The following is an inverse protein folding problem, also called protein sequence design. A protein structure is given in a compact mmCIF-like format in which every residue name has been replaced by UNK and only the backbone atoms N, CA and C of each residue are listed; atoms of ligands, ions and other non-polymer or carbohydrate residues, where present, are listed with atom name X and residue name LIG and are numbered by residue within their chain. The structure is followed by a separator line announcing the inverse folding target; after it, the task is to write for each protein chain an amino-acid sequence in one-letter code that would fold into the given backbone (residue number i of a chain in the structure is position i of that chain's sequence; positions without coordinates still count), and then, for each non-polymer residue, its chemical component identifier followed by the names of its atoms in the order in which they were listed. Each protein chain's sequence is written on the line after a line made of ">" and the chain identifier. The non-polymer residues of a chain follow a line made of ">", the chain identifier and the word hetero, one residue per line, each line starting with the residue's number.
data_IF_925323014194
#
_entry.id   IF_925323014194
#
_cell.length_a   1.000
_cell.length_b   1.000
_cell.length_c   1.000
_cell.angle_alpha   90.00
_cell.angle_beta   90.00
_cell.angle_gamma   90.00
#
_symmetry.space_group_name_H-M   'P 1'
#
loop_
_entity.id
_entity.type
_entity.pdbx_description
1 polymer ?
#
# COMPACT_ATOMS: atom_id res chain seq x y z
N UNK A 1 4.69 -6.68 -15.73
CA UNK A 1 4.89 -5.45 -15.23
C UNK A 1 3.99 -5.26 -13.52
N UNK A 2 5.00 -4.35 -13.20
CA UNK A 2 4.03 -4.61 -11.34
C UNK A 2 3.59 -3.02 -11.22
N UNK A 3 2.05 -3.04 -11.07
CA UNK A 3 0.99 -2.34 -10.65
C UNK A 3 0.67 -1.96 -9.36
N UNK A 4 0.84 -0.82 -8.59
CA UNK A 4 0.24 -0.64 -7.51
C UNK A 4 -0.75 0.18 -7.36
N UNK A 5 -2.06 -0.08 -6.96
CA UNK A 5 -3.41 0.26 -6.81
C UNK A 5 -3.43 1.61 -5.49
N UNK A 6 -3.27 2.50 -5.22
CA UNK A 6 -3.44 3.37 -4.26
C UNK A 6 -3.59 4.75 -4.09
N UNK A 7 -4.22 5.40 -3.14
CA UNK A 7 -4.72 6.35 -3.44
C UNK A 7 -3.29 7.47 -2.63
N UNK A 8 -2.89 8.07 -3.19
CA UNK A 8 -1.71 8.94 -3.01
C UNK A 8 -2.06 9.62 -1.60
N UNK A 9 -3.06 9.90 -1.08
CA UNK A 9 -3.31 10.77 0.34
C UNK A 9 -2.77 9.38 1.13
N UNK A 10 -3.55 8.17 1.04
CA UNK A 10 -3.35 7.21 2.14
C UNK A 10 -2.15 6.80 2.88
N UNK A 11 -1.93 6.69 4.29
CA UNK A 11 -0.63 5.94 4.82
C UNK A 11 -0.37 4.74 4.39
N UNK A 12 -1.19 3.92 4.00
CA UNK A 12 -1.33 2.50 3.54
C UNK A 12 -0.54 2.54 2.50
N UNK A 13 -0.91 2.94 1.23
CA UNK A 13 -0.44 3.03 -0.23
C UNK A 13 0.68 4.07 -0.02
N UNK A 14 1.44 4.82 0.78
CA UNK A 14 2.50 5.48 1.07
C UNK A 14 3.04 4.53 1.47
N UNK A 15 3.42 3.66 2.54
CA UNK A 15 4.33 2.89 2.77
C UNK A 15 4.59 2.09 2.19
N UNK A 16 3.66 1.25 0.84
CA UNK A 16 3.83 0.12 0.42
C UNK A 16 4.77 0.91 -0.84
N UNK A 17 4.41 2.12 -1.22
CA UNK A 17 5.36 2.96 -2.46
C UNK A 17 6.76 2.91 -1.74
N UNK A 18 6.84 3.25 -0.32
CA UNK A 18 8.22 3.58 0.34
C UNK A 18 9.39 2.23 0.17
N UNK A 19 8.55 1.13 0.55
CA UNK A 19 8.88 -0.30 0.87
C UNK A 19 9.58 -0.99 -0.92
N UNK A 20 8.67 -0.40 -2.16
CA UNK A 20 8.62 -0.93 -3.23
C UNK A 20 9.96 -0.09 -3.55
N UNK A 21 10.15 1.62 -3.74
CA UNK A 21 11.10 2.51 -3.53
C UNK A 21 12.38 1.66 -3.02
N UNK A 22 12.90 1.60 -1.80
CA UNK A 22 13.27 0.50 -0.60
C UNK A 22 13.94 -0.13 -1.69
N UNK A 23 13.35 -1.09 -2.35
CA UNK A 23 13.55 -2.73 -2.61
C UNK A 23 14.47 -2.37 -3.80
N UNK A 24 13.58 -1.43 -4.56
CA UNK A 24 14.41 -1.15 -5.98
C UNK A 24 13.26 -1.72 -6.98
N UNK A 25 12.01 -1.97 -6.44
CA UNK A 25 11.07 -2.52 -7.63
C UNK A 25 10.44 -1.65 -7.70
N UNK A 26 10.61 -1.97 -9.72
CA UNK A 26 9.64 -0.64 -10.21
C UNK A 26 8.36 -0.74 -10.57
N UNK A 27 7.74 -0.06 -10.53
CA UNK A 27 5.95 -0.26 -10.56
C UNK A 27 5.39 1.29 -11.11
N UNK A 28 4.56 0.74 -11.63
CA UNK A 28 3.41 1.61 -12.12
C UNK A 28 2.42 2.28 -11.13
N UNK A 29 2.87 3.36 -10.87
CA UNK A 29 1.23 4.00 -9.40
C UNK A 29 -0.25 4.21 -10.31
N UNK A 30 -0.94 3.40 -9.79
CA UNK A 30 -2.28 3.73 -10.51
C UNK A 30 -3.11 4.48 -9.12
N UNK A 31 -3.32 5.14 -9.06
CA UNK A 31 -4.31 5.64 -8.32
C UNK A 31 -5.58 5.07 -8.17
N UNK A 32 -6.41 4.95 -7.20
CA UNK A 32 -7.66 4.57 -6.96
C UNK A 32 -8.06 5.27 -5.64
N UNK A 33 -9.18 5.59 -5.58
CA UNK A 33 -9.81 5.91 -4.54
C UNK A 33 -10.46 5.50 -3.80
N UNK A 34 -10.52 5.29 -2.24
CA UNK A 34 -11.88 4.82 -1.50
C UNK A 34 -13.30 4.50 -2.17
N UNK A 35 -13.31 5.33 -2.46
CA UNK A 35 -15.13 5.52 -3.29
C UNK A 35 -15.47 5.22 -4.85
N UNK A 36 -14.06 5.13 -5.36
CA UNK A 36 -13.97 5.19 -6.59
C UNK A 36 -12.83 4.19 -6.65
N UNK A 37 -13.03 2.60 -6.58
CA UNK A 37 -11.67 1.53 -7.00
C UNK A 37 -11.37 1.25 -8.06
N UNK A 38 -10.11 1.04 -8.12
CA UNK A 38 -9.88 0.48 -9.71
C UNK A 38 -10.75 -1.27 -9.67
N UNK A 39 -11.52 -1.32 -10.60
CA UNK A 39 -11.92 -2.88 -11.09
C UNK A 39 -11.12 -4.00 -11.00
N UNK A 40 -9.91 -3.96 -11.19
CA UNK A 40 -9.03 -4.89 -11.26
C UNK A 40 -8.62 -4.93 -9.81
N UNK A 41 -8.71 -4.25 -8.94
CA UNK A 41 -8.32 -4.65 -7.10
C UNK A 41 -9.74 -5.86 -6.62
N UNK A 42 -10.97 -5.74 -7.36
CA UNK A 42 -11.75 -6.50 -7.07
C UNK A 42 -11.55 -7.77 -7.57
N UNK A 43 -11.19 -8.09 -8.22
CA UNK A 43 -10.34 -9.55 -8.57
C UNK A 43 -9.47 -10.18 -7.76
N UNK A 44 -8.55 -9.75 -7.25
CA UNK A 44 -7.97 -9.80 -6.34
C UNK A 44 -8.74 -10.52 -5.09
N UNK A 45 -9.46 -10.31 -4.38
CA UNK A 45 -10.32 -11.18 -3.19
C UNK A 45 -11.53 -10.65 -3.05
N UNK A 46 -12.93 -11.20 -2.66
CA UNK A 46 -13.70 -10.40 -1.94
C UNK A 46 -13.76 -9.19 -0.95
N UNK A 47 -13.37 -8.16 -1.29
CA UNK A 47 -13.70 -7.23 -0.39
C UNK A 47 -12.41 -6.14 -0.75
N UNK A 48 -11.20 -6.53 -1.79
CA UNK A 48 -9.91 -6.06 -1.80
C UNK A 48 -10.03 -4.63 -1.76
N UNK A 49 -9.38 -3.88 -1.23
CA UNK A 49 -9.30 -2.55 -1.37
C UNK A 49 -7.68 -1.81 -1.65
N UNK A 50 -7.57 -0.79 -1.81
CA UNK A 50 -6.48 -0.22 -2.15
C UNK A 50 -5.66 -0.18 -0.48
N UNK A 51 -4.53 -0.16 -0.36
CA UNK A 51 -3.42 -0.77 -1.44
C UNK A 51 -3.11 -2.07 -1.64
N UNK A 52 -3.20 -2.23 -3.16
CA UNK A 52 -3.09 -3.31 -3.98
C UNK A 52 -1.95 -3.37 -4.91
N UNK A 53 -1.29 -4.81 -5.34
CA UNK A 53 -0.50 -4.96 -5.97
C UNK A 53 -0.71 -6.32 -7.23
N UNK A 54 -0.63 -5.79 -8.05
CA UNK A 54 -1.20 -6.93 -9.60
C UNK A 54 0.50 -6.92 -10.23
N UNK A 55 0.90 -8.30 -10.40
CA UNK A 55 2.27 -8.64 -11.38
C UNK A 55 1.74 -9.09 -12.61
N UNK A 56 2.05 -8.75 -13.60
CA UNK A 56 1.36 -9.55 -14.70
C UNK A 56 2.66 -9.81 -15.70
N UNK A 57 2.72 -10.69 -16.14
CA UNK A 57 3.90 -11.75 -16.96
C UNK A 57 2.70 -11.90 -18.69
N UNK A 58 3.16 -11.32 -19.48
CA UNK A 58 2.26 -11.30 -20.73
C UNK A 58 1.36 -10.55 -20.18
N UNK A 59 0.13 -11.18 -20.64
CA UNK A 59 -1.35 -11.12 -20.86
C UNK A 59 -2.02 -11.70 -19.34
N UNK A 60 -0.85 -12.78 -18.42
CA UNK A 60 -1.92 -13.03 -17.35
C UNK A 60 -1.04 -12.91 -16.04
N UNK A 61 -1.98 -12.45 -14.90
CA UNK A 61 -1.34 -12.08 -13.67
C UNK A 61 -0.22 -13.42 -13.15
N UNK A 62 0.66 -12.93 -12.84
CA UNK A 62 1.49 -13.48 -11.82
C UNK A 62 1.27 -13.99 -10.38
N UNK A 63 1.18 -12.76 -9.83
CA UNK A 63 0.73 -12.60 -8.57
C UNK A 63 0.30 -11.46 -8.12
N UNK A 64 -0.59 -11.56 -7.27
CA UNK A 64 -1.75 -10.23 -6.45
C UNK A 64 -1.69 -10.30 -5.16
N UNK A 65 -1.46 -8.95 -4.40
CA UNK A 65 -1.64 -8.99 -3.14
C UNK A 65 -2.58 -7.50 -2.53
N UNK A 66 -2.99 -7.76 -1.31
CA UNK A 66 -3.95 -6.51 -0.90
C UNK A 66 -3.56 -6.18 0.37
N UNK A 67 -3.56 -5.21 1.22
CA UNK A 67 -3.21 -4.70 2.44
C UNK A 67 -1.57 -4.42 2.50
N UNK A 68 -1.13 -3.20 3.41
CA UNK A 68 0.31 -3.43 3.69
C UNK A 68 0.97 -4.70 4.31
N UNK A 69 0.25 -5.72 5.06
CA UNK A 69 1.33 -6.65 5.38
C UNK A 69 1.69 -7.90 4.50
N UNK A 70 0.60 -7.69 3.89
CA UNK A 70 0.70 -9.08 2.30
C UNK A 70 1.70 -8.44 1.48
N UNK A 71 1.59 -7.72 1.25
CA UNK A 71 2.72 -6.65 0.02
C UNK A 71 3.97 -6.44 0.74
N UNK A 72 4.14 -5.85 1.97
CA UNK A 72 5.38 -5.48 2.35
C UNK A 72 6.12 -7.07 2.57
N UNK A 73 5.85 -7.80 3.32
CA UNK A 73 6.27 -9.40 3.86
C UNK A 73 6.97 -9.48 2.29
N UNK A 74 6.04 -9.70 0.78
CA UNK A 74 6.17 -10.59 0.10
C UNK A 74 7.37 -9.67 -0.65
N UNK A 75 7.31 -8.47 -0.60
CA UNK A 75 8.45 -8.13 -0.95
C UNK A 75 9.60 -8.31 0.05
N UNK A 76 9.40 -8.35 1.39
CA UNK A 76 10.81 -9.15 2.19
C UNK A 76 11.38 -10.27 1.58
N UNK A 77 10.29 -11.50 1.25
CA UNK A 77 10.51 -12.69 0.89
C UNK A 77 11.58 -12.94 -0.29
N UNK A 78 10.56 -11.94 -1.20
CA UNK A 78 11.27 -12.02 -3.30
C UNK A 78 12.32 -10.97 -2.63
N UNK A 79 12.47 -9.92 -2.30
CA UNK A 79 13.95 -9.27 -2.38
C UNK A 79 14.28 -9.04 -0.61
N UNK A 80 15.21 -9.80 -0.58
CA UNK A 80 15.40 -9.84 0.97
C UNK A 80 16.85 -8.59 1.30
N UNK A 81 17.48 -8.37 -0.21
CA UNK A 81 18.64 -6.70 0.07
C UNK A 81 17.83 -5.94 -0.80
N UNK A 82 17.85 -4.58 -0.33
CA UNK A 82 18.20 -4.20 1.52
C UNK A 82 16.90 -5.18 1.97
N UNK A 83 17.46 -5.34 3.23
CA UNK A 83 16.50 -5.89 4.34
C UNK A 83 15.80 -4.75 5.03
N UNK A 84 14.50 -4.34 5.44
CA UNK A 84 13.69 -3.20 5.73
C UNK A 84 13.13 -4.43 7.37
N UNK A 85 13.44 -5.28 7.74
CA UNK A 85 13.21 -5.73 8.79
C UNK A 85 14.30 -5.70 9.42
N UNK A 86 14.59 -6.31 10.72
CA UNK A 86 15.46 -6.60 11.56
C UNK A 86 15.68 -8.33 11.22
N UNK A 87 17.17 -8.85 11.46
CA UNK A 87 17.61 -10.19 11.41
C UNK A 87 17.37 -11.15 12.59
N UNK A 88 17.36 -10.10 13.94
CA UNK A 88 17.01 -10.77 15.12
C UNK A 88 15.20 -11.32 14.65
N UNK A 89 14.51 -12.39 15.17
CA UNK A 89 13.75 -13.02 15.65
C UNK A 89 12.78 -12.15 16.30
N UNK A 90 13.23 -11.69 17.36
CA UNK A 90 12.42 -10.81 18.71
C UNK A 90 12.27 -9.43 17.97
N UNK A 91 13.42 -9.00 17.66
CA UNK A 91 13.08 -7.60 16.61
C UNK A 91 12.47 -7.97 15.56
N UNK A 92 12.33 -8.82 14.65
CA UNK A 92 11.24 -8.82 14.03
C UNK A 92 10.14 -8.62 14.70
N UNK A 93 9.93 -9.83 15.36
CA UNK A 93 8.40 -9.43 16.05
C UNK A 93 7.89 -8.35 16.58
N UNK A 94 8.60 -8.07 17.26
CA UNK A 94 8.35 -5.89 17.50
C UNK A 94 8.11 -5.19 16.32
N UNK A 95 8.83 -5.22 15.51
CA UNK A 95 8.58 -4.32 14.31
C UNK A 95 7.33 -4.69 13.90
N UNK A 96 7.06 -5.89 13.64
CA UNK A 96 5.37 -6.18 13.46
C UNK A 96 4.36 -5.48 14.21
N UNK A 97 4.61 -5.87 15.64
CA UNK A 97 3.84 -5.41 16.98
C UNK A 97 3.72 -3.98 16.68
N UNK A 98 4.67 -3.10 16.31
CA UNK A 98 4.55 -1.99 16.07
C UNK A 98 3.74 -1.25 14.73
N UNK A 99 4.32 -2.27 13.73
CA UNK A 99 4.03 -1.77 13.13
C UNK A 99 1.57 -2.32 13.08
N UNK A 100 2.00 -3.13 13.30
CA UNK A 100 0.40 -3.34 13.61
C UNK A 100 -0.53 -2.65 14.31
N UNK A 101 0.38 -2.01 15.82
CA UNK A 101 0.08 -1.02 16.53
C UNK A 101 -0.83 0.19 15.09
N UNK A 102 0.51 0.86 14.68
CA UNK A 102 0.05 1.76 14.14
C UNK A 102 -1.09 1.70 12.71
N UNK A 103 -0.86 0.94 12.24
CA UNK A 103 -2.24 0.51 11.63
C UNK A 103 -3.32 0.79 12.43
N UNK A 104 -3.50 -0.05 13.00
CA UNK A 104 -4.80 0.21 14.15
C UNK A 104 -4.93 0.96 14.99
N UNK A 105 -4.23 2.03 15.64
CA UNK A 105 -4.20 2.86 16.52
C UNK A 105 -4.08 4.39 15.40
N UNK A 106 -3.90 4.07 14.26
CA UNK A 106 -3.95 5.52 13.30
C UNK A 106 -5.06 5.65 12.48
N UNK A 107 -5.97 4.54 12.61
CA UNK A 107 -6.99 4.51 11.65
C UNK A 107 -7.93 6.15 11.94
N UNK A 108 -8.06 6.22 13.13
CA UNK A 108 -9.20 7.47 13.75
C UNK A 108 -8.55 8.98 13.06
N UNK A 109 -7.09 8.71 13.30
CA UNK A 109 -6.75 10.17 13.23
C UNK A 109 -6.10 10.23 11.60
N UNK A 110 -6.15 9.16 11.21
CA UNK A 110 -5.93 8.99 9.20
C UNK A 110 -7.39 9.55 8.90
N UNK A 111 -8.25 9.42 9.31
CA UNK A 111 -9.53 9.66 8.69
C UNK A 111 -10.06 10.92 8.51
N UNK A 112 -9.63 11.66 9.78
CA UNK A 112 -9.89 12.90 9.99
C UNK A 112 -9.25 13.69 9.24
N UNK A 113 -7.89 13.59 9.34
CA UNK A 113 -6.98 14.62 8.88
C UNK A 113 -7.09 14.03 7.02
N UNK A 114 -7.14 13.18 6.66
CA UNK A 114 -7.51 12.77 4.91
C UNK A 114 -8.87 13.64 4.88
N UNK A 115 -10.10 13.57 5.28
CA UNK A 115 -11.10 14.08 5.57
C UNK A 115 -11.03 15.73 4.85
N UNK A 116 -10.39 16.21 6.52
CA UNK A 116 -9.85 17.69 6.24
C UNK A 116 -8.88 18.07 4.94
N UNK A 117 -8.41 17.36 4.37
CA UNK A 117 -7.25 17.21 3.51
C UNK A 117 -8.27 17.51 2.32
N UNK A 118 -9.55 16.23 1.72
CA UNK A 118 -9.99 16.78 0.66
C UNK A 118 -10.90 17.44 0.57
N UNK A 119 -11.41 18.02 1.62
CA UNK A 119 -12.52 19.27 2.03
C UNK A 119 -11.76 20.69 1.28
N UNK A 120 -9.91 20.51 2.12
CA UNK A 120 -9.67 21.73 1.56
C UNK A 120 -9.12 21.78 0.24
N UNK A 121 -9.10 20.52 -0.48
CA UNK A 121 -8.25 20.63 -1.81
C UNK A 121 -10.15 21.00 -2.66
N UNK A 122 -11.05 20.35 -2.12
CA UNK A 122 -12.90 20.67 -3.52
C UNK A 122 -12.58 22.05 -2.98
N UNK A 123 -12.66 22.87 -2.09
CA UNK A 123 -12.37 24.44 -1.75
C UNK A 123 -11.25 25.07 -2.51
N UNK A 124 -10.27 24.55 -3.15
CA UNK A 124 -9.13 25.37 -3.50
C UNK A 124 -9.54 25.32 -5.47
N UNK A 125 -10.13 24.28 -5.59
CA UNK A 125 -10.12 23.37 -7.27
C UNK A 125 -9.27 22.72 -7.57
N UNK A 126 -8.30 21.79 -6.58
CA UNK A 126 -6.96 21.05 -6.93
C UNK A 126 -7.66 19.49 -6.82
N UNK A 127 -7.10 18.75 -7.61
CA UNK A 127 -7.45 17.39 -7.64
C UNK A 127 -6.13 16.63 -6.50
N UNK A 128 -5.90 15.59 -6.18
CA UNK A 128 -5.08 15.29 -5.21
C UNK A 128 -4.41 14.47 -6.33
N UNK A 129 -2.70 15.13 -6.77
CA UNK A 129 -1.71 14.31 -7.12
C UNK A 129 -1.45 12.69 -6.37
#
# INVERSE_FOLDING_TARGET
>A
MLRLYHWPLDPAGRMVRLVLAEKGEPFEAVPSRPWAPELEIASIAPGAVAPAVVSTHGSAARFAACGTRAICEHFEEVRPVPALLPDDLSERAEARRLWAWVEAGMEEVTDNLLSERVTQWTHRGRQPD
#
